data_IF_288641623518
#
_entry.id   IF_288641623518
#
_cell.length_a   1.000
_cell.length_b   1.000
_cell.length_c   1.000
_cell.angle_alpha   90.00
_cell.angle_beta   90.00
_cell.angle_gamma   90.00
#
_symmetry.space_group_name_H-M   'P 1'
#
loop_
_entity.id
_entity.type
_entity.pdbx_description
1 polymer ?
#
# COMPACT_ATOMS: atom_id res chain seq x y z
N UNK A 1 -16.09 15.25 15.04
CA UNK A 1 -15.42 15.49 14.20
C UNK A 1 -16.52 16.33 13.30
N UNK A 2 -15.84 17.11 12.62
CA UNK A 2 -16.25 17.78 11.87
C UNK A 2 -15.89 17.48 10.73
N UNK A 3 -16.95 16.72 9.81
CA UNK A 3 -16.54 15.98 8.24
C UNK A 3 -16.71 17.57 7.04
N UNK A 4 -17.30 18.21 7.29
CA UNK A 4 -17.26 19.32 6.17
C UNK A 4 -16.83 20.47 6.46
N UNK A 5 -15.73 20.85 6.14
CA UNK A 5 -14.97 21.88 6.79
C UNK A 5 -15.12 23.06 5.41
N UNK A 6 -15.41 22.63 4.71
CA UNK A 6 -15.23 23.07 3.00
C UNK A 6 -14.07 24.07 2.73
N UNK A 7 -12.78 24.09 3.30
CA UNK A 7 -11.48 24.33 2.81
C UNK A 7 -10.61 24.10 2.01
N UNK A 8 -11.18 22.66 1.37
CA UNK A 8 -10.67 22.16 0.24
C UNK A 8 -11.84 22.26 -1.40
N UNK A 9 -13.07 23.29 -1.34
CA UNK A 9 -13.47 23.47 -2.40
C UNK A 9 -12.86 24.36 -3.31
N UNK A 10 -12.44 24.78 -3.28
CA UNK A 10 -10.98 25.41 -4.28
C UNK A 10 -9.60 24.37 -5.18
N UNK A 11 -10.31 23.10 -4.30
CA UNK A 11 -8.97 22.30 -5.51
C UNK A 11 -7.60 22.22 -4.31
N UNK A 12 -7.46 22.61 -3.31
CA UNK A 12 -6.41 22.31 -2.34
C UNK A 12 -7.01 22.05 -1.35
N UNK A 13 -5.91 20.47 -0.64
CA UNK A 13 -5.76 20.25 0.56
C UNK A 13 -4.53 20.16 1.37
N UNK A 14 -4.46 19.93 2.74
CA UNK A 14 -3.35 20.31 3.84
C UNK A 14 -2.76 18.74 3.86
N UNK A 15 -1.44 19.13 3.56
CA UNK A 15 -0.19 17.68 4.37
C UNK A 15 0.24 18.89 5.60
N UNK A 16 0.97 17.78 5.81
CA UNK A 16 2.31 18.32 6.86
C UNK A 16 2.06 20.21 6.77
N UNK A 17 2.05 21.04 7.33
CA UNK A 17 2.71 22.26 7.43
C UNK A 17 2.44 22.85 6.15
N UNK A 18 1.82 22.46 5.07
CA UNK A 18 1.25 22.95 3.98
C UNK A 18 0.17 23.10 3.29
N UNK A 19 -0.28 23.59 2.22
CA UNK A 19 -1.55 23.31 1.07
C UNK A 19 -0.65 23.25 0.37
N UNK A 20 -1.54 22.01 -0.32
CA UNK A 20 -0.72 21.86 -2.19
C UNK A 20 -2.51 21.41 -2.73
N UNK A 21 -2.18 21.67 -4.09
CA UNK A 21 -3.08 21.16 -5.01
C UNK A 21 -3.79 19.80 -5.21
N UNK A 22 -4.91 19.07 -4.90
CA UNK A 22 -5.62 18.07 -5.24
C UNK A 22 -4.85 17.28 -5.88
N UNK A 23 -4.56 17.90 -7.19
CA UNK A 23 -3.81 16.76 -8.25
C UNK A 23 -2.21 16.92 -8.26
N UNK A 24 -1.87 17.54 -7.69
CA UNK A 24 -0.26 17.01 -7.03
C UNK A 24 -0.24 15.61 -6.85
N UNK A 25 1.18 15.22 -7.43
CA UNK A 25 1.50 13.78 -7.55
C UNK A 25 1.76 13.41 -5.76
N UNK A 26 1.81 13.89 -5.02
CA UNK A 26 1.86 13.51 -3.73
C UNK A 26 0.47 13.06 -2.95
N UNK A 27 -0.54 14.22 -3.56
CA UNK A 27 -2.04 13.63 -2.75
C UNK A 27 -2.35 12.61 -4.51
N UNK A 28 -1.98 12.12 -4.80
CA UNK A 28 -2.39 11.22 -5.72
C UNK A 28 -1.52 10.15 -5.21
N UNK A 29 -0.23 10.11 -4.63
CA UNK A 29 0.20 8.70 -4.09
C UNK A 29 -1.15 8.37 -2.64
N UNK A 30 -0.80 9.48 -2.16
CA UNK A 30 -1.61 9.32 -0.44
C UNK A 30 -2.79 8.62 -0.95
N UNK A 31 -3.70 9.10 -1.94
CA UNK A 31 -4.99 8.53 -2.52
C UNK A 31 -4.80 6.99 -3.18
N UNK A 32 -4.00 6.72 -3.96
CA UNK A 32 -3.65 5.36 -4.47
C UNK A 32 -3.34 4.44 -2.67
N UNK A 33 -2.37 5.10 -2.31
CA UNK A 33 -2.24 4.09 -0.76
C UNK A 33 -3.32 3.81 0.28
N UNK A 34 -4.05 4.92 0.36
CA UNK A 34 -5.78 4.90 0.61
C UNK A 34 -6.51 3.53 0.17
N UNK A 35 -6.70 3.39 -1.33
CA UNK A 35 -6.93 2.72 -1.92
C UNK A 35 -6.70 0.86 -1.45
N UNK A 36 -5.13 1.13 -1.30
CA UNK A 36 -4.40 -0.23 -1.09
C UNK A 36 -4.87 -0.46 0.25
N UNK A 37 -4.84 0.45 1.05
CA UNK A 37 -5.54 -0.08 2.63
C UNK A 37 -7.00 -0.60 2.56
N UNK A 38 -8.05 0.39 1.74
CA UNK A 38 -9.25 -0.09 1.77
C UNK A 38 -9.34 -1.84 1.02
N UNK A 39 -8.74 -2.26 0.05
CA UNK A 39 -8.88 -3.35 -0.63
C UNK A 39 -8.23 -4.41 0.55
N UNK A 40 -7.02 -4.05 1.09
CA UNK A 40 -6.38 -4.65 2.39
C UNK A 40 -7.31 -4.84 3.89
N UNK A 41 -8.29 -3.95 3.74
CA UNK A 41 -9.11 -4.46 4.61
C UNK A 41 -10.17 -4.83 4.51
N UNK A 42 -11.06 -5.13 2.98
CA UNK A 42 -12.12 -5.39 2.40
C UNK A 42 -11.53 -7.25 2.16
N UNK A 43 -9.98 -7.31 2.20
CA UNK A 43 -9.66 -8.84 1.96
C UNK A 43 -9.95 -9.63 3.21
N UNK A 44 -9.09 -8.74 3.98
CA UNK A 44 -9.53 -9.08 5.52
C UNK A 44 -10.55 -9.19 5.92
N UNK A 45 -11.60 -8.43 5.98
CA UNK A 45 -12.81 -8.56 6.45
C UNK A 45 -13.84 -9.84 6.65
N UNK A 46 -13.59 -9.93 5.58
CA UNK A 46 -14.40 -11.23 4.24
C UNK A 46 -13.62 -12.45 4.65
N UNK A 47 -12.31 -12.63 5.17
CA UNK A 47 -11.51 -13.62 4.86
C UNK A 47 -10.55 -13.76 5.93
N UNK A 48 -10.60 -13.65 7.07
CA UNK A 48 -8.90 -12.56 8.11
C UNK A 48 -9.25 -14.32 8.39
N UNK A 49 -9.16 -15.39 8.87
CA UNK A 49 -8.49 -16.47 8.80
C UNK A 49 -7.57 -16.61 7.73
N UNK A 50 -7.84 -16.48 7.22
CA UNK A 50 -7.22 -16.65 5.64
C UNK A 50 -5.60 -16.06 5.68
N UNK A 51 -5.62 -14.54 5.53
CA UNK A 51 -4.74 -13.78 5.75
C UNK A 51 -4.13 -13.29 6.91
N UNK A 52 -4.16 -13.20 8.18
CA UNK A 52 -4.45 -12.56 9.41
C UNK A 52 -3.52 -11.49 9.17
N UNK A 53 -2.13 -11.20 8.26
CA UNK A 53 -1.19 -10.09 8.43
C UNK A 53 -1.69 -9.18 7.46
N UNK A 54 -2.68 -9.59 6.82
CA UNK A 54 -2.91 -8.24 5.70
C UNK A 54 -3.48 -6.90 7.18
N UNK A 55 -4.24 -7.23 8.28
CA UNK A 55 -4.15 -6.11 9.42
C UNK A 55 -2.85 -5.44 9.76
N UNK A 56 -1.63 -6.25 9.87
CA UNK A 56 -0.14 -5.43 9.67
C UNK A 56 0.23 -4.99 9.15
N UNK A 57 -0.26 -5.57 7.58
CA UNK A 57 0.48 -4.46 6.44
C UNK A 57 -0.75 -3.21 6.17
N UNK A 58 -1.77 -3.13 6.68
CA UNK A 58 -2.50 -2.12 6.62
C UNK A 58 -1.92 -0.67 7.69
N UNK A 59 -1.34 -0.81 9.04
CA UNK A 59 -0.96 -0.12 9.78
C UNK A 59 0.54 -0.07 9.38
N UNK A 60 1.30 -0.78 8.28
CA UNK A 60 2.69 0.02 8.10
C UNK A 60 2.27 0.89 6.87
N UNK A 61 1.37 0.82 5.98
CA UNK A 61 0.66 1.76 4.91
C UNK A 61 0.31 2.84 5.51
N UNK A 62 -0.26 2.65 7.16
CA UNK A 62 -0.96 4.10 7.66
C UNK A 62 0.58 4.59 8.12
N UNK A 63 1.75 4.23 8.48
CA UNK A 63 2.69 4.74 8.52
C UNK A 63 3.80 4.95 7.32
N UNK A 64 3.39 4.56 6.29
CA UNK A 64 3.89 5.31 5.18
C UNK A 64 3.13 6.04 4.82
N UNK A 65 2.13 6.53 4.61
CA UNK A 65 1.18 7.30 4.52
C UNK A 65 1.62 8.66 4.86
N UNK A 66 1.90 8.39 6.48
CA UNK A 66 2.11 9.27 7.22
C UNK A 66 3.42 9.88 7.26
N UNK A 67 4.63 9.31 6.55
CA UNK A 67 5.77 9.57 6.08
C UNK A 67 5.91 10.40 4.54
N UNK A 68 4.99 10.14 3.87
CA UNK A 68 4.62 10.63 2.44
C UNK A 68 4.07 12.32 2.28
N UNK A 69 2.61 11.99 3.74
CA UNK A 69 2.31 13.29 4.24
C UNK A 69 3.14 14.68 4.90
N UNK A 70 4.49 13.85 5.33
CA UNK A 70 4.90 14.93 6.19
C UNK A 70 5.08 14.63 7.78
N UNK A 71 4.44 14.23 8.41
CA UNK A 71 3.95 13.79 9.88
C UNK A 71 4.81 13.12 10.22
N UNK A 72 5.56 12.01 9.58
CA UNK A 72 6.55 11.38 9.96
C UNK A 72 8.02 11.23 9.18
N UNK A 73 9.22 10.34 9.94
CA UNK A 73 10.05 10.38 8.97
C UNK A 73 10.09 8.98 8.18
N UNK A 74 11.41 9.00 7.40
CA UNK A 74 11.69 7.37 6.79
C UNK A 74 12.00 6.96 8.21
N UNK A 75 13.40 7.20 8.89
CA UNK A 75 13.77 6.70 10.20
C UNK A 75 12.66 6.12 10.88
N UNK A 76 11.31 6.61 11.11
CA UNK A 76 10.33 5.61 11.55
C UNK A 76 9.97 4.47 11.05
N UNK A 77 10.35 4.09 9.87
CA UNK A 77 10.26 3.17 9.39
C UNK A 77 10.99 1.65 9.16
N UNK A 78 11.35 0.73 9.79
CA UNK A 78 12.58 -0.22 10.47
C UNK A 78 12.46 -1.25 8.65
N UNK A 79 13.91 -0.95 8.65
CA UNK A 79 14.20 -2.20 7.15
C UNK A 79 13.56 -3.66 7.77
N UNK A 80 13.33 -3.76 9.35
CA UNK A 80 12.61 -5.02 9.72
C UNK A 80 11.68 -5.61 8.57
N UNK A 81 10.30 -4.50 8.77
CA UNK A 81 9.49 -4.78 7.72
C UNK A 81 9.78 -5.10 6.24
N UNK A 82 10.82 -4.58 5.78
CA UNK A 82 11.18 -5.34 4.08
C UNK A 82 12.18 -6.55 4.38
N UNK A 83 12.49 -7.06 5.66
CA UNK A 83 13.30 -8.26 5.68
C UNK A 83 11.67 -9.26 6.34
N UNK A 84 11.31 -8.81 7.10
CA UNK A 84 9.81 -9.81 6.97
C UNK A 84 9.02 -10.14 6.18
N UNK A 85 8.36 -9.07 5.10
CA UNK A 85 8.68 -9.87 3.24
C UNK A 85 9.11 -10.35 2.64
N UNK A 86 9.76 -10.53 3.01
CA UNK A 86 11.51 -11.35 2.03
C UNK A 86 11.50 -12.79 2.55
N UNK A 87 11.29 -12.01 3.94
CA UNK A 87 11.08 -13.66 4.35
C UNK A 87 10.12 -14.67 4.44
N UNK A 88 8.64 -13.99 4.09
CA UNK A 88 7.04 -14.43 3.98
C UNK A 88 7.13 -14.91 2.29
N UNK A 89 7.73 -14.13 1.31
CA UNK A 89 8.03 -14.45 0.02
C UNK A 89 8.93 -15.49 0.01
N UNK A 90 10.11 -15.60 0.81
CA UNK A 90 11.05 -16.95 0.53
C UNK A 90 10.63 -18.37 0.97
N UNK A 91 9.53 -18.05 1.96
CA UNK A 91 9.25 -19.69 2.92
C UNK A 91 8.10 -19.97 1.07
N UNK A 92 7.53 -19.41 0.47
CA UNK A 92 6.06 -19.72 -0.05
C UNK A 92 6.47 -19.59 -1.02
N UNK A 93 7.93 -18.91 -1.86
CA UNK A 93 8.19 -19.00 -3.41
C UNK A 93 8.06 -20.38 -3.73
N UNK A 94 8.95 -21.20 -3.82
CA UNK A 94 8.46 -22.73 -4.23
C UNK A 94 7.45 -23.14 -4.45
N UNK A 95 6.46 -22.46 -4.17
CA UNK A 95 5.10 -22.99 -4.24
C UNK A 95 4.46 -22.82 -5.70
N UNK A 96 5.20 -21.77 -5.87
CA UNK A 96 4.59 -20.47 -7.03
C UNK A 96 5.21 -20.79 -8.53
N UNK A 97 4.09 -21.40 -9.35
CA UNK A 97 4.43 -21.70 -10.67
C UNK A 97 4.12 -20.74 -11.83
N UNK A 98 3.76 -19.39 -11.37
CA UNK A 98 3.12 -19.15 -12.43
C UNK A 98 1.80 -17.98 -12.01
N UNK A 99 1.33 -17.53 -12.92
CA UNK A 99 -0.09 -16.39 -12.36
C UNK A 99 -1.12 -17.38 -12.61
N UNK A 100 -2.04 -17.19 -11.12
CA UNK A 100 -2.90 -18.13 -10.75
C UNK A 100 -4.26 -17.32 -11.50
N UNK A 101 -5.23 -18.15 -12.31
CA UNK A 101 -6.60 -17.49 -12.79
C UNK A 101 -7.86 -17.64 -12.18
N UNK A 102 -7.37 -16.96 -10.79
CA UNK A 102 -9.00 -17.48 -9.58
C UNK A 102 -10.55 -17.46 -9.80
N UNK A 103 -10.97 -17.85 -10.76
CA UNK A 103 -12.56 -17.87 -11.41
C UNK A 103 -13.41 -18.79 -10.48
N UNK A 104 -12.90 -19.35 -9.45
CA UNK A 104 -14.12 -20.16 -8.45
C UNK A 104 -13.45 -20.19 -7.58
N UNK A 105 -12.14 -19.29 -6.35
CA UNK A 105 -12.28 -18.84 -5.65
C UNK A 105 -11.86 -17.16 -5.30
N UNK A 106 -13.54 -16.87 -4.62
CA UNK A 106 -13.41 -15.76 -3.99
C UNK A 106 -12.37 -14.98 -3.24
N UNK A 107 -11.64 -15.91 -2.34
CA UNK A 107 -10.39 -14.95 -1.56
C UNK A 107 -9.14 -14.49 -2.79
N UNK A 108 -8.85 -15.58 -2.94
CA UNK A 108 -7.90 -15.57 -4.27
C UNK A 108 -8.32 -14.62 -5.54
N UNK A 109 -9.52 -14.53 -5.74
CA UNK A 109 -9.89 -13.25 -6.82
C UNK A 109 -10.04 -12.26 -5.98
N UNK A 110 -9.48 -11.82 -4.90
CA UNK A 110 -9.80 -10.95 -3.98
C UNK A 110 -8.82 -10.02 -3.93
N UNK A 111 -7.72 -10.82 -3.58
CA UNK A 111 -6.26 -10.75 -3.37
C UNK A 111 -5.23 -10.46 -4.81
N UNK A 112 -6.18 -10.87 -5.73
CA UNK A 112 -5.42 -10.62 -7.24
C UNK A 112 -6.17 -9.11 -7.63
N UNK A 113 -7.03 -8.67 -7.22
CA UNK A 113 -7.44 -7.41 -7.30
C UNK A 113 -6.20 -6.37 -6.62
N UNK A 114 -6.41 -6.91 -5.04
CA UNK A 114 -5.13 -6.50 -4.20
C UNK A 114 -4.18 -6.27 -4.95
N UNK A 115 -3.40 -7.46 -5.52
CA UNK A 115 -2.14 -7.62 -6.02
C UNK A 115 -2.08 -6.47 -7.51
N UNK A 116 -2.98 -6.04 -7.99
CA UNK A 116 -3.03 -5.03 -9.08
C UNK A 116 -2.75 -3.59 -8.63
N UNK A 117 -3.93 -3.30 -7.63
CA UNK A 117 -3.84 -2.02 -7.03
C UNK A 117 -2.67 -1.23 -6.56
N UNK A 118 -1.78 -2.44 -5.88
CA UNK A 118 -0.36 -1.99 -5.02
C UNK A 118 0.31 -2.06 -6.13
N UNK A 119 0.66 -2.66 -7.26
CA UNK A 119 0.70 -2.29 -8.45
C UNK A 119 1.28 -0.74 -9.26
N UNK A 120 -0.25 -0.45 -8.78
CA UNK A 120 -0.56 0.94 -9.43
C UNK A 120 -0.07 1.81 -8.85
N UNK A 121 -0.22 1.96 -7.05
CA UNK A 121 0.06 2.39 -6.16
C UNK A 121 1.89 2.56 -6.27
N UNK A 122 2.53 1.52 -6.64
CA UNK A 122 3.85 1.40 -7.04
C UNK A 122 4.36 2.16 -7.91
N UNK A 123 3.50 2.06 -9.18
CA UNK A 123 4.03 3.25 -10.23
C UNK A 123 3.97 4.78 -9.86
N UNK A 124 2.70 4.64 -9.29
CA UNK A 124 2.23 6.36 -8.55
C UNK A 124 3.63 6.74 -7.81
N UNK A 125 3.81 6.54 -6.83
CA UNK A 125 5.08 6.31 -6.06
C UNK A 125 6.01 6.13 -6.38
N UNK A 126 6.56 5.97 -7.72
CA UNK A 126 7.83 6.10 -8.25
C UNK A 126 7.59 6.92 -9.30
N UNK A 127 6.64 7.67 -9.23
CA UNK A 127 6.92 8.78 -10.39
C UNK A 127 6.56 10.72 -9.31
N UNK A 128 5.82 9.97 -7.88
CA UNK A 128 5.92 11.07 -6.87
C UNK A 128 7.33 10.99 -6.17
N UNK A 129 7.86 10.34 -6.35
CA UNK A 129 9.91 10.35 -5.55
C UNK A 129 10.49 10.83 -6.39
N UNK A 130 10.32 10.30 -7.59
CA UNK A 130 11.07 11.25 -8.72
C UNK A 130 11.02 13.05 -9.27
N UNK A 131 10.11 13.32 -8.57
CA UNK A 131 9.57 14.70 -8.50
C UNK A 131 9.86 15.49 -7.20
N UNK A 132 9.20 14.57 -6.56
CA UNK A 132 9.50 15.04 -4.91
C UNK A 132 10.86 14.31 -4.14
N UNK A 133 10.50 14.42 -2.80
CA UNK A 133 10.89 13.59 -1.62
C UNK A 133 11.45 12.02 -2.22
N UNK A 134 12.44 11.50 -2.27
CA UNK A 134 12.70 10.03 -2.85
C UNK A 134 12.42 9.33 -1.11
N UNK A 135 11.91 8.16 -0.77
CA UNK A 135 12.21 7.52 0.03
C UNK A 135 12.42 5.98 -0.13
N UNK A 136 13.54 5.56 -0.47
CA UNK A 136 13.87 4.40 -1.00
C UNK A 136 13.54 3.24 -0.25
N UNK A 137 13.37 3.51 1.53
CA UNK A 137 13.35 1.99 1.69
C UNK A 137 11.57 1.74 1.72
N UNK A 138 11.00 2.88 1.69
CA UNK A 138 9.46 2.74 1.13
C UNK A 138 9.22 2.43 0.18
N UNK A 139 9.90 2.62 -1.09
CA UNK A 139 9.78 2.33 -2.39
C UNK A 139 10.34 0.66 -2.32
N UNK A 140 11.45 0.35 -1.69
CA UNK A 140 11.55 -1.25 -1.89
C UNK A 140 10.43 -2.07 -0.89
N UNK A 141 10.02 -1.19 -0.19
CA UNK A 141 8.72 -1.75 0.73
C UNK A 141 7.26 -2.74 -0.28
N UNK A 142 7.36 -1.12 -0.84
CA UNK A 142 6.36 -1.40 -1.88
C UNK A 142 6.27 -2.74 -3.09
N UNK A 143 7.84 -2.50 -3.19
CA UNK A 143 7.81 -3.51 -4.46
C UNK A 143 7.78 -4.90 -3.92
N UNK A 144 8.61 -5.09 -2.70
CA UNK A 144 8.17 -6.16 -2.18
C UNK A 144 6.42 -6.76 -1.66
N UNK A 145 6.25 -5.89 -1.20
CA UNK A 145 4.34 -5.80 -0.98
C UNK A 145 3.60 -6.48 -2.07
N UNK A 146 4.04 -6.08 -2.99
CA UNK A 146 3.44 -6.86 -4.29
C UNK A 146 3.49 -7.97 -4.66
N UNK A 147 5.07 -8.45 -4.48
CA UNK A 147 5.23 -10.34 -4.58
C UNK A 147 4.32 -10.59 -3.12
N UNK A 148 5.01 -10.61 -1.88
CA UNK A 148 3.78 -10.63 -1.25
C UNK A 148 2.31 -11.10 -1.48
N UNK A 149 1.73 -10.13 -1.83
CA UNK A 149 0.21 -10.37 -2.31
C UNK A 149 0.00 -11.63 -3.13
N UNK A 150 1.47 -11.58 -4.39
CA UNK A 150 1.22 -12.53 -5.41
C UNK A 150 1.63 -13.55 -4.78
N UNK A 151 2.52 -14.17 -3.90
CA UNK A 151 2.65 -15.31 -3.12
C UNK A 151 1.51 -15.25 -2.55
N UNK A 152 0.51 -15.10 -1.86
CA UNK A 152 -0.75 -15.28 -1.06
C UNK A 152 -1.76 -15.84 -1.83
N UNK A 153 -1.70 -15.81 -3.04
CA UNK A 153 -2.68 -16.34 -3.97
C UNK A 153 -2.33 -17.62 -4.33
N UNK A 154 -0.97 -17.41 -4.36
CA UNK A 154 -0.28 -18.93 -4.77
C UNK A 154 -0.24 -20.24 -3.76
N UNK A 155 -0.92 -19.24 -1.94
CA UNK A 155 -0.63 -20.33 -1.31
C UNK A 155 -2.16 -21.64 -1.34
#
# INVERSE_FOLDING_TARGET
>A
MKVTTKTGDQGQTGVFNQRVEKDSLVIDLLGHLDEVMAQMIDAYAQFPEANPELKDRVDELILIASIVAGFKKEEDFSEERVAHLEEMIRLHNEKCYGFVYPFDNPMKAKLNILRTVVRRCERVMVRAFKENTDFPLIRVYMNRLSDYVFILINR
#
